data_IF_473608053815
#
_entry.id   IF_473608053815
#
_cell.length_a   1.000
_cell.length_b   1.000
_cell.length_c   1.000
_cell.angle_alpha   90.00
_cell.angle_beta   90.00
_cell.angle_gamma   90.00
#
_symmetry.space_group_name_H-M   'P 1'
#
loop_
_entity.id
_entity.type
_entity.pdbx_description
1 polymer ?
#
# COMPACT_ATOMS: atom_id res chain seq x y z
N UNK A 1 -44.80 -53.62 6.68
CA UNK A 1 -44.89 -52.88 7.79
C UNK A 1 -43.59 -53.08 8.67
N UNK A 2 -42.40 -52.48 8.04
CA UNK A 2 -41.19 -52.53 8.98
C UNK A 2 -40.79 -51.04 9.13
N UNK A 3 -40.62 -50.85 10.72
CA UNK A 3 -39.76 -49.23 10.55
C UNK A 3 -38.58 -49.27 10.90
N UNK A 4 -37.90 -48.57 9.99
CA UNK A 4 -36.24 -48.42 10.24
C UNK A 4 -36.08 -46.99 10.54
N UNK A 5 -36.70 -46.98 11.88
CA UNK A 5 -36.33 -45.03 11.97
C UNK A 5 -34.83 -45.31 11.99
N UNK A 6 -33.95 -44.35 11.44
CA UNK A 6 -32.63 -43.72 11.95
C UNK A 6 -32.60 -43.25 13.49
N UNK A 7 -32.56 -43.76 14.27
CA UNK A 7 -31.12 -43.27 15.53
C UNK A 7 -29.90 -42.98 14.78
N UNK A 8 -29.90 -41.68 14.36
CA UNK A 8 -28.62 -41.12 13.36
C UNK A 8 -27.98 -39.47 13.52
N UNK A 9 -28.97 -38.98 14.43
CA UNK A 9 -28.34 -37.45 14.69
C UNK A 9 -27.56 -36.97 15.85
N UNK A 10 -27.16 -38.24 16.68
CA UNK A 10 -26.13 -38.11 17.55
C UNK A 10 -24.86 -38.51 16.92
N UNK A 11 -24.36 -39.42 16.09
CA UNK A 11 -23.04 -39.98 16.02
C UNK A 11 -22.77 -39.19 14.75
N UNK A 12 -23.16 -38.22 14.02
CA UNK A 12 -22.54 -36.95 13.06
C UNK A 12 -22.27 -35.49 13.91
N UNK A 13 -22.59 -35.72 15.16
CA UNK A 13 -21.57 -34.35 16.05
C UNK A 13 -20.57 -34.95 16.54
N UNK A 14 -20.27 -35.60 16.89
CA UNK A 14 -19.12 -36.71 17.87
C UNK A 14 -18.06 -36.35 16.74
N UNK A 15 -18.36 -37.44 15.22
CA UNK A 15 -17.64 -37.18 14.15
C UNK A 15 -16.58 -36.07 14.03
N UNK A 16 -17.79 -35.44 13.58
CA UNK A 16 -17.45 -34.26 13.50
C UNK A 16 -16.20 -33.31 13.70
N UNK A 17 -16.49 -33.54 15.23
CA UNK A 17 -15.54 -32.70 16.71
C UNK A 17 -14.22 -33.80 16.39
N UNK A 18 -14.46 -34.74 16.45
CA UNK A 18 -12.97 -35.62 15.97
C UNK A 18 -12.42 -35.26 14.65
N UNK A 19 -13.06 -34.85 13.72
CA UNK A 19 -12.38 -34.79 12.58
C UNK A 19 -11.99 -33.39 12.53
N UNK A 20 -12.30 -32.55 13.34
CA UNK A 20 -11.66 -30.97 13.20
C UNK A 20 -10.58 -30.95 14.29
N UNK A 21 -10.59 -31.67 15.59
CA UNK A 21 -9.86 -31.77 16.46
C UNK A 21 -8.16 -32.39 15.76
N UNK A 22 -8.76 -33.15 15.19
CA UNK A 22 -7.48 -33.98 14.42
C UNK A 22 -6.96 -33.09 13.13
N UNK A 23 -7.64 -32.28 12.90
CA UNK A 23 -7.16 -31.20 11.84
C UNK A 23 -6.57 -29.76 12.40
N UNK A 24 -6.97 -29.65 13.88
CA UNK A 24 -6.04 -28.45 14.83
C UNK A 24 -4.63 -29.27 15.07
N UNK A 25 -4.30 -30.79 15.14
CA UNK A 25 -3.75 -31.47 15.81
C UNK A 25 -2.60 -31.03 14.37
N UNK A 26 -2.58 -31.45 13.51
CA UNK A 26 -2.12 -31.59 11.67
C UNK A 26 -1.66 -30.44 11.64
N UNK A 27 -2.30 -29.57 11.59
CA UNK A 27 -1.69 -28.15 11.55
C UNK A 27 -1.34 -27.09 12.25
N UNK A 28 -1.05 -27.52 13.42
CA UNK A 28 -0.56 -27.54 14.80
C UNK A 28 1.13 -27.51 14.16
N UNK A 29 1.19 -29.12 14.07
CA UNK A 29 2.24 -29.79 13.81
C UNK A 29 2.86 -29.48 12.45
N UNK A 30 2.65 -29.74 11.59
CA UNK A 30 2.87 -29.09 9.91
C UNK A 30 3.20 -27.69 10.00
N UNK A 31 2.19 -26.71 10.54
CA UNK A 31 3.05 -25.20 10.60
C UNK A 31 4.08 -24.82 11.14
N UNK A 32 4.54 -25.48 12.59
CA UNK A 32 5.76 -25.52 13.26
C UNK A 32 7.20 -26.28 12.27
N UNK A 33 6.52 -27.53 11.99
CA UNK A 33 7.62 -28.24 11.01
C UNK A 33 7.88 -27.14 9.62
N UNK A 34 6.81 -26.60 8.95
CA UNK A 34 6.97 -25.71 8.01
C UNK A 34 7.97 -24.24 8.44
N UNK A 35 7.98 -23.69 9.77
CA UNK A 35 8.48 -22.49 10.06
C UNK A 35 10.07 -22.91 10.63
N UNK A 36 9.97 -23.76 10.98
CA UNK A 36 11.22 -24.32 11.23
C UNK A 36 12.27 -25.14 10.55
N UNK A 37 11.95 -25.67 9.28
CA UNK A 37 12.61 -26.41 8.40
C UNK A 37 12.85 -25.40 7.13
N UNK A 38 13.95 -25.54 7.08
CA UNK A 38 14.87 -25.03 5.05
C UNK A 38 15.32 -25.58 4.40
N UNK A 39 15.19 -26.94 4.31
CA UNK A 39 15.46 -27.73 3.05
C UNK A 39 14.34 -28.64 2.41
N UNK A 40 13.93 -29.58 1.76
CA UNK A 40 13.30 -29.90 0.84
C UNK A 40 11.88 -30.25 1.39
N UNK A 41 12.28 -30.55 2.62
CA UNK A 41 10.71 -30.90 3.13
C UNK A 41 9.76 -29.39 3.18
N UNK A 42 10.41 -28.27 3.97
CA UNK A 42 9.82 -27.38 3.34
C UNK A 42 8.98 -27.06 2.33
N UNK A 43 9.53 -27.43 1.01
CA UNK A 43 8.43 -27.06 0.24
C UNK A 43 7.56 -27.89 -0.41
N UNK A 44 7.56 -29.45 0.54
CA UNK A 44 6.66 -30.38 0.40
C UNK A 44 5.31 -30.33 1.72
N UNK A 45 6.19 -29.48 2.44
CA UNK A 45 4.62 -29.31 3.53
C UNK A 45 4.32 -27.87 2.72
N UNK A 46 4.68 -27.13 1.92
CA UNK A 46 4.27 -25.84 1.12
C UNK A 46 3.00 -26.38 0.27
N UNK A 47 3.44 -27.28 -0.33
CA UNK A 47 2.57 -28.05 -1.67
C UNK A 47 0.97 -28.53 -0.84
N UNK A 48 1.79 -29.30 0.38
CA UNK A 48 0.59 -30.10 0.96
C UNK A 48 -0.47 -28.82 1.50
N UNK A 49 0.25 -27.32 2.06
CA UNK A 49 -0.74 -26.51 2.49
C UNK A 49 -1.40 -25.94 1.41
N UNK A 50 -1.06 -25.80 0.16
CA UNK A 50 -1.82 -25.16 -0.97
C UNK A 50 -3.03 -26.42 -1.46
N UNK A 51 -2.69 -27.70 -1.68
CA UNK A 51 -3.77 -28.48 -1.86
C UNK A 51 -4.85 -28.16 -0.32
N UNK A 52 -4.31 -28.33 0.78
CA UNK A 52 -5.29 -28.47 1.93
C UNK A 52 -6.03 -27.55 1.98
N UNK A 53 -5.51 -25.99 1.97
CA UNK A 53 -6.17 -24.91 2.25
C UNK A 53 -7.25 -25.03 0.38
N UNK A 54 -6.94 -25.31 -0.48
CA UNK A 54 -8.07 -25.32 -1.37
C UNK A 54 -9.67 -25.85 -1.18
N UNK A 55 -9.24 -26.94 0.32
CA UNK A 55 -10.85 -27.66 0.33
C UNK A 55 -10.78 -26.92 1.86
N UNK A 56 -10.46 -26.23 2.39
CA UNK A 56 -10.93 -25.63 3.79
C UNK A 56 -11.77 -24.14 3.26
N UNK A 57 -13.26 -24.75 3.96
CA UNK A 57 -14.14 -23.44 3.81
C UNK A 57 -14.16 -22.51 5.26
N UNK A 58 -14.85 -21.12 4.40
CA UNK A 58 -15.16 -20.12 5.40
C UNK A 58 -15.69 -20.62 7.17
N UNK A 59 -16.47 -21.55 6.95
CA UNK A 59 -17.40 -21.64 7.69
C UNK A 59 -16.51 -23.01 8.89
N UNK A 60 -15.44 -23.81 7.94
CA UNK A 60 -14.95 -24.33 8.75
C UNK A 60 -13.84 -23.53 9.61
N UNK A 61 -13.18 -22.58 9.35
CA UNK A 61 -12.15 -21.36 9.70
C UNK A 61 -12.62 -20.87 10.50
N UNK A 62 -14.20 -20.36 10.69
CA UNK A 62 -15.17 -19.52 11.83
C UNK A 62 -15.44 -20.60 12.54
N UNK A 63 -15.56 -21.73 12.44
CA UNK A 63 -15.83 -22.60 13.29
C UNK A 63 -14.44 -23.18 14.50
N UNK A 64 -13.21 -23.19 13.47
CA UNK A 64 -12.02 -23.52 14.15
C UNK A 64 -11.97 -21.73 15.44
N UNK A 65 -11.78 -20.73 14.94
CA UNK A 65 -12.06 -19.63 15.30
C UNK A 65 -12.50 -19.54 16.84
N UNK A 66 -13.96 -20.03 16.78
CA UNK A 66 -14.93 -19.85 17.75
C UNK A 66 -14.71 -20.97 18.82
N UNK A 67 -14.21 -22.23 18.60
CA UNK A 67 -13.92 -23.02 19.47
C UNK A 67 -12.59 -22.66 19.72
N UNK A 68 -11.31 -22.56 19.08
CA UNK A 68 -10.14 -21.93 20.39
C UNK A 68 -9.02 -21.12 19.81
N UNK A 69 -9.28 -19.74 19.74
CA UNK A 69 -8.47 -18.67 18.97
C UNK A 69 -6.99 -19.06 19.20
N UNK A 70 -6.84 -19.40 20.55
CA UNK A 70 -5.42 -19.62 21.10
C UNK A 70 -4.40 -20.33 20.29
N UNK A 71 -5.09 -21.71 19.78
CA UNK A 71 -4.81 -22.25 18.93
C UNK A 71 -4.75 -22.49 17.75
N UNK A 72 -5.71 -21.58 17.47
CA UNK A 72 -5.83 -21.24 15.78
C UNK A 72 -4.52 -20.20 15.61
N UNK A 73 -4.52 -18.93 16.30
CA UNK A 73 -3.38 -18.13 16.40
C UNK A 73 -1.94 -19.07 15.63
N UNK A 74 -1.83 -19.98 17.47
CA UNK A 74 -0.38 -20.21 17.02
C UNK A 74 -0.10 -20.94 15.28
N UNK A 75 -0.74 -22.01 14.96
CA UNK A 75 -0.23 -22.61 13.71
C UNK A 75 -0.24 -21.27 12.84
N UNK A 76 -1.56 -20.83 12.64
CA UNK A 76 -1.86 -19.49 11.70
C UNK A 76 -0.22 -18.47 11.54
N UNK A 77 0.26 -18.20 12.62
CA UNK A 77 1.40 -17.12 12.90
C UNK A 77 2.82 -18.43 12.42
N UNK A 78 2.97 -19.89 12.97
CA UNK A 78 3.84 -20.51 12.56
C UNK A 78 4.11 -20.82 10.73
N UNK A 79 2.68 -21.02 10.53
CA UNK A 79 2.54 -20.77 8.84
C UNK A 79 3.09 -19.15 8.21
N UNK A 80 2.64 -18.16 8.35
CA UNK A 80 3.15 -17.32 8.20
C UNK A 80 4.44 -16.79 8.07
N UNK A 81 5.01 -17.54 9.14
CA UNK A 81 7.00 -17.43 9.22
C UNK A 81 7.58 -17.62 7.97
N UNK A 82 6.86 -19.44 7.85
CA UNK A 82 7.38 -20.14 7.10
C UNK A 82 7.26 -19.58 5.41
N UNK A 83 6.21 -18.89 5.29
CA UNK A 83 5.36 -17.90 4.38
C UNK A 83 6.16 -17.53 3.41
N UNK A 84 6.78 -16.48 4.52
CA UNK A 84 7.38 -15.13 4.62
C UNK A 84 8.74 -15.20 4.09
N UNK A 85 8.99 -16.44 4.48
CA UNK A 85 10.77 -17.20 4.38
C UNK A 85 10.95 -16.95 2.80
N UNK A 86 9.72 -17.98 1.88
CA UNK A 86 9.90 -18.54 0.96
C UNK A 86 9.67 -17.09 0.27
N UNK A 87 8.67 -16.20 0.11
CA UNK A 87 8.32 -14.91 -0.22
C UNK A 87 9.59 -14.28 -0.56
N UNK A 88 10.29 -13.69 0.82
CA UNK A 88 11.46 -13.34 0.55
C UNK A 88 12.63 -13.73 -0.27
N UNK A 89 12.54 -15.22 -0.31
CA UNK A 89 13.81 -15.69 -0.56
C UNK A 89 13.76 -15.46 -2.03
N UNK A 90 14.93 -15.86 -2.82
CA UNK A 90 15.05 -15.66 -4.82
C UNK A 90 15.10 -17.13 -4.41
N UNK A 91 14.50 -17.95 -4.41
CA UNK A 91 13.93 -19.00 -4.62
C UNK A 91 13.07 -19.36 -5.70
N UNK A 92 13.09 -20.42 -6.75
CA UNK A 92 12.75 -20.02 -8.30
C UNK A 92 11.44 -20.10 -8.09
N UNK A 93 10.55 -19.31 -9.05
CA UNK A 93 9.57 -18.95 -9.28
C UNK A 93 8.46 -19.96 -8.83
N UNK A 94 8.34 -20.99 -9.35
CA UNK A 94 7.62 -22.23 -8.87
C UNK A 94 7.06 -22.11 -7.57
N UNK A 95 8.03 -22.75 -6.19
CA UNK A 95 7.76 -22.05 -4.61
C UNK A 95 7.48 -20.83 -4.52
N UNK A 96 7.72 -19.61 -5.04
CA UNK A 96 6.89 -18.44 -4.95
C UNK A 96 5.49 -17.95 -5.24
N UNK A 97 5.20 -19.24 -6.61
CA UNK A 97 4.17 -19.08 -7.07
C UNK A 97 2.78 -20.06 -6.39
N UNK A 98 3.83 -21.29 -5.56
CA UNK A 98 2.91 -22.35 -4.68
C UNK A 98 2.44 -21.10 -3.38
N UNK A 99 3.38 -20.54 -2.68
CA UNK A 99 3.37 -19.25 -1.83
C UNK A 99 2.10 -18.14 -1.92
N UNK A 100 2.06 -17.59 -3.08
CA UNK A 100 0.98 -16.50 -3.30
C UNK A 100 -0.42 -17.92 -3.79
N UNK A 101 0.00 -18.80 -4.21
CA UNK A 101 -1.35 -19.44 -3.92
C UNK A 101 -1.78 -19.75 -2.90
N UNK A 102 -0.83 -20.66 -2.18
CA UNK A 102 -1.14 -20.85 -0.93
C UNK A 102 -1.89 -19.51 0.08
N UNK A 103 -1.75 -18.22 -0.43
CA UNK A 103 -2.08 -16.93 0.47
C UNK A 103 -3.66 -16.69 -0.43
N UNK A 104 -3.85 -17.47 -1.19
CA UNK A 104 -5.12 -16.92 -2.17
C UNK A 104 -6.61 -17.83 -1.66
N UNK A 105 -6.53 -18.72 -1.73
CA UNK A 105 -7.97 -19.81 -1.49
C UNK A 105 -8.29 -19.79 0.17
N UNK A 106 -6.80 -19.40 0.70
CA UNK A 106 -7.41 -19.51 2.75
C UNK A 106 -8.23 -17.97 2.36
N UNK A 107 -9.75 -18.59 2.53
CA UNK A 107 -10.73 -17.73 3.06
C UNK A 107 -10.30 -16.77 4.75
N UNK A 108 -10.25 -14.99 4.62
CA UNK A 108 -10.32 -14.28 3.75
C UNK A 108 -10.25 -12.91 4.64
N UNK A 109 -9.32 -12.95 5.30
CA UNK A 109 -8.60 -11.23 6.04
C UNK A 109 -7.83 -12.12 7.05
N UNK A 110 -8.45 -13.05 8.11
CA UNK A 110 -8.06 -13.29 9.46
C UNK A 110 -6.52 -13.84 9.20
N UNK A 111 -5.55 -14.07 7.80
CA UNK A 111 -4.34 -14.27 7.63
C UNK A 111 -3.80 -13.55 7.12
N UNK A 112 -4.31 -12.24 6.63
CA UNK A 112 -3.53 -11.01 6.32
C UNK A 112 -3.23 -10.16 8.08
N UNK A 113 -4.35 -10.47 8.25
CA UNK A 113 -4.60 -9.42 9.42
C UNK A 113 -5.25 -9.81 10.63
N UNK A 114 -4.90 -10.75 11.63
CA UNK A 114 -5.03 -11.72 12.90
C UNK A 114 -5.53 -10.80 14.15
N UNK A 115 -5.09 -9.69 14.29
CA UNK A 115 -5.23 -8.82 15.64
C UNK A 115 -6.50 -8.30 15.44
N UNK A 116 -7.63 -8.74 14.36
CA UNK A 116 -9.44 -9.01 14.53
C UNK A 116 -9.66 -10.31 15.60
N UNK A 117 -8.72 -11.43 15.53
CA UNK A 117 -9.95 -12.17 16.43
C UNK A 117 -9.84 -12.14 18.35
N UNK A 118 -8.72 -10.89 18.76
CA UNK A 118 -9.31 -10.72 19.82
C UNK A 118 -10.22 -9.58 20.01
N UNK A 119 -10.29 -8.24 18.75
CA UNK A 119 -11.07 -7.28 19.26
C UNK A 119 -12.54 -7.23 19.27
N UNK A 120 -13.17 -8.48 18.20
CA UNK A 120 -14.20 -8.79 17.75
C UNK A 120 -15.12 -9.21 19.21
N UNK A 121 -14.26 -9.97 20.09
CA UNK A 121 -14.93 -10.70 21.66
C UNK A 121 -15.03 -9.93 22.27
N UNK A 122 -13.67 -9.31 22.81
CA UNK A 122 -13.35 -8.46 23.62
C UNK A 122 -14.43 -7.29 23.83
N UNK A 123 -15.79 -7.14 23.05
CA UNK A 123 -16.65 -5.60 23.30
C UNK A 123 -17.83 -6.42 23.90
N UNK A 124 -17.36 -8.01 24.33
CA UNK A 124 -18.92 -8.31 25.28
C UNK A 124 -18.10 -8.68 26.45
N UNK A 125 -17.15 -8.59 27.15
CA UNK A 125 -16.65 -8.82 28.58
C UNK A 125 -15.61 -7.60 28.61
N UNK A 126 -16.04 -6.83 30.22
CA UNK A 126 -16.56 -6.01 30.92
C UNK A 126 -14.77 -6.03 31.70
N UNK A 127 -14.64 -4.62 31.54
CA UNK A 127 -13.77 -3.72 32.53
C UNK A 127 -13.14 -4.91 33.50
N UNK A 128 -11.77 -4.94 33.01
CA UNK A 128 -10.54 -5.21 34.12
C UNK A 128 -9.05 -4.60 34.18
N UNK A 129 -9.24 -3.04 34.50
CA UNK A 129 -7.39 -2.69 34.74
C UNK A 129 -6.16 -3.94 35.08
N UNK A 130 -5.34 -3.81 34.39
CA UNK A 130 -4.22 -4.40 34.64
C UNK A 130 -3.32 -4.42 33.58
N UNK A 131 -2.15 -3.85 34.28
CA UNK A 131 -0.80 -3.99 33.07
C UNK A 131 -0.24 -3.51 31.87
N UNK A 132 0.25 -2.65 31.80
CA UNK A 132 1.40 -1.51 31.22
C UNK A 132 2.56 -2.12 30.57
N UNK A 133 3.10 -3.08 31.10
CA UNK A 133 3.78 -3.94 30.50
C UNK A 133 3.38 -5.14 28.97
N UNK A 134 2.20 -5.57 28.90
CA UNK A 134 1.86 -6.23 28.21
C UNK A 134 1.36 -5.59 26.47
N UNK A 135 1.36 -3.98 26.75
CA UNK A 135 1.35 -3.49 25.59
C UNK A 135 2.42 -2.99 24.29
N UNK A 136 3.15 -3.41 25.13
CA UNK A 136 4.05 -3.16 23.89
C UNK A 136 4.66 -4.31 22.86
N UNK A 137 4.84 -5.79 23.31
CA UNK A 137 4.55 -7.03 22.86
C UNK A 137 3.73 -6.84 22.14
N UNK A 138 2.04 -6.66 22.37
CA UNK A 138 1.07 -6.56 21.42
C UNK A 138 0.92 -5.76 20.41
N UNK A 139 1.50 -4.64 20.48
CA UNK A 139 2.18 -3.97 19.62
C UNK A 139 2.93 -3.89 18.25
N UNK A 140 3.63 -4.92 19.03
CA UNK A 140 5.14 -5.20 17.93
C UNK A 140 4.61 -6.45 17.25
N UNK A 141 4.06 -6.81 17.49
CA UNK A 141 3.38 -8.24 17.34
C UNK A 141 2.05 -7.81 15.96
N UNK A 142 0.97 -6.76 16.16
CA UNK A 142 0.51 -6.07 15.21
C UNK A 142 1.00 -5.45 13.78
N UNK A 143 2.17 -4.97 14.30
CA UNK A 143 3.21 -4.42 13.04
C UNK A 143 3.50 -5.33 12.40
N UNK A 144 4.54 -6.28 13.37
CA UNK A 144 4.17 -7.61 12.59
C UNK A 144 3.70 -7.94 11.13
N UNK A 145 2.57 -8.83 11.86
CA UNK A 145 1.23 -8.59 10.69
C UNK A 145 1.02 -7.92 9.45
N UNK A 146 0.83 -6.99 9.47
CA UNK A 146 1.08 -5.92 8.59
C UNK A 146 1.95 -5.43 7.91
N UNK A 147 2.96 -5.91 8.14
CA UNK A 147 4.71 -6.13 7.51
C UNK A 147 4.53 -7.26 6.63
N UNK A 148 4.05 -8.39 7.22
CA UNK A 148 3.47 -9.76 6.01
C UNK A 148 2.13 -9.50 4.91
N UNK A 149 1.06 -9.00 5.55
CA UNK A 149 0.21 -8.38 4.81
C UNK A 149 0.79 -7.62 3.67
N UNK A 150 1.15 -6.38 3.89
CA UNK A 150 1.90 -5.72 3.15
C UNK A 150 2.98 -6.16 1.94
N UNK A 151 3.76 -7.36 2.44
CA UNK A 151 4.43 -8.26 1.12
C UNK A 151 3.87 -8.78 0.65
N UNK A 152 2.71 -9.58 1.22
CA UNK A 152 2.07 -10.17 0.34
C UNK A 152 1.52 -9.95 -0.63
N UNK A 153 0.67 -8.70 -0.73
CA UNK A 153 0.12 -7.34 -1.86
C UNK A 153 1.15 -7.02 -2.30
N UNK A 154 2.15 -6.16 -1.64
CA UNK A 154 3.27 -5.79 -2.46
C UNK A 154 4.16 -6.99 -4.02
N UNK A 155 4.07 -8.08 -3.62
CA UNK A 155 4.35 -9.89 -4.18
C UNK A 155 3.14 -10.15 -5.32
N UNK A 156 1.87 -9.83 -4.83
CA UNK A 156 0.76 -9.93 -6.06
C UNK A 156 0.66 -9.26 -6.99
N UNK A 157 1.00 -7.82 -6.65
CA UNK A 157 0.76 -6.64 -7.57
C UNK A 157 2.35 -6.63 -8.70
N UNK A 158 3.32 -6.82 -7.70
CA UNK A 158 4.46 -7.22 -9.05
C UNK A 158 4.37 -8.64 -10.02
N UNK A 159 3.42 -9.31 -9.24
CA UNK A 159 3.52 -10.82 -9.98
C UNK A 159 2.63 -10.34 -11.21
N UNK A 160 1.20 -9.67 -10.67
CA UNK A 160 0.45 -9.14 -12.15
C UNK A 160 0.43 -8.38 -13.01
N UNK A 161 1.46 -7.18 -12.49
CA UNK A 161 2.55 -6.61 -13.60
C UNK A 161 3.12 -7.43 -14.93
N UNK A 162 3.93 -8.29 -14.23
CA UNK A 162 4.93 -9.13 -14.83
C UNK A 162 3.94 -10.08 -15.82
N UNK A 163 3.32 -10.30 -15.34
CA UNK A 163 2.51 -11.02 -16.27
C UNK A 163 1.37 -10.46 -16.86
N UNK A 164 0.94 -9.32 -16.97
CA UNK A 164 0.23 -8.13 -17.71
C UNK A 164 0.86 -7.60 -19.13
N UNK A 165 2.40 -7.50 -18.49
CA UNK A 165 4.00 -7.00 -19.65
C UNK A 165 3.92 -8.32 -20.40
N UNK A 166 4.38 -9.60 -20.07
CA UNK A 166 4.37 -10.30 -20.77
C UNK A 166 2.81 -10.99 -21.81
N UNK A 167 1.59 -10.82 -21.21
CA UNK A 167 0.89 -10.66 -22.33
C UNK A 167 0.73 -9.93 -23.61
N UNK A 168 0.91 -8.46 -23.17
CA UNK A 168 1.18 -7.39 -23.33
C UNK A 168 2.64 -7.59 -24.70
N UNK A 169 2.94 -8.11 -24.68
CA UNK A 169 4.79 -7.99 -25.27
C UNK A 169 4.21 -9.68 -26.22
N UNK A 170 3.85 -10.49 -26.08
CA UNK A 170 3.28 -11.63 -26.91
C UNK A 170 2.64 -11.08 -27.95
N UNK A 171 0.92 -10.14 -27.83
CA UNK A 171 0.15 -9.49 -28.04
C UNK A 171 0.93 -8.49 -29.44
N UNK A 172 1.91 -7.77 -29.27
CA UNK A 172 2.63 -6.77 -29.60
C UNK A 172 3.64 -7.56 -31.45
N UNK A 173 4.09 -8.71 -30.38
CA UNK A 173 4.59 -9.21 -31.30
C UNK A 173 4.24 -10.65 -32.18
N UNK A 174 2.64 -10.55 -32.85
CA UNK A 174 2.12 -11.27 -33.39
C UNK A 174 2.70 -13.28 -32.89
N UNK A 175 2.95 -13.50 -31.81
CA UNK A 175 2.97 -15.01 -31.45
C UNK A 175 1.89 -15.29 -31.25
N UNK A 176 1.62 -16.46 -31.96
CA UNK A 176 0.44 -16.96 -31.40
C UNK A 176 0.34 -16.83 -29.86
N UNK A 177 -1.25 -16.65 -29.72
CA UNK A 177 -1.09 -16.77 -28.33
C UNK A 177 -1.58 -17.99 -27.75
N UNK A 178 -0.28 -18.37 -27.23
CA UNK A 178 -0.45 -19.72 -26.23
C UNK A 178 -0.71 -19.15 -24.81
N UNK A 179 -1.81 -19.78 -24.05
CA UNK A 179 -2.15 -19.73 -22.87
C UNK A 179 -1.21 -20.32 -22.03
N UNK A 180 -0.22 -19.38 -21.44
CA UNK A 180 0.43 -19.96 -20.17
C UNK A 180 -0.13 -20.06 -18.96
N UNK A 181 -0.13 -21.26 -18.90
CA UNK A 181 -1.01 -22.49 -17.80
C UNK A 181 -0.53 -21.62 -16.84
N UNK A 182 0.59 -21.06 -16.11
CA UNK A 182 1.00 -20.64 -15.11
C UNK A 182 0.11 -18.89 -15.26
N UNK A 183 -0.25 -18.49 -16.13
CA UNK A 183 -0.97 -16.70 -16.08
C UNK A 183 -2.88 -17.47 -16.00
N UNK A 184 -3.37 -18.74 -16.26
CA UNK A 184 -4.64 -18.78 -15.46
C UNK A 184 -4.82 -19.35 -13.95
N UNK A 185 -3.45 -19.55 -13.27
CA UNK A 185 -3.51 -19.97 -12.18
C UNK A 185 -3.36 -19.00 -11.13
N UNK A 186 -2.00 -17.78 -11.32
CA UNK A 186 -1.91 -16.89 -10.67
C UNK A 186 -2.36 -15.45 -10.54
N UNK A 187 -2.79 -15.33 -12.17
CA UNK A 187 -3.24 -13.83 -12.08
C UNK A 187 -4.72 -14.27 -11.33
N UNK A 188 -5.43 -15.25 -11.49
CA UNK A 188 -6.69 -15.31 -10.26
C UNK A 188 -6.53 -15.22 -8.94
N UNK A 189 -5.01 -15.66 -8.59
CA UNK A 189 -4.79 -16.20 -7.06
C UNK A 189 -4.28 -14.11 -6.60
N UNK A 190 -3.60 -13.65 -7.10
CA UNK A 190 -3.06 -12.11 -7.13
C UNK A 190 -4.01 -11.12 -6.76
N UNK A 191 -5.27 -11.40 -7.82
CA UNK A 191 -6.27 -10.74 -7.87
C UNK A 191 -7.26 -11.26 -6.48
N UNK A 192 -7.48 -12.56 -6.36
CA UNK A 192 -8.07 -12.76 -4.69
C UNK A 192 -7.39 -12.07 -3.61
N UNK A 193 -5.91 -11.88 -3.55
CA UNK A 193 -5.76 -11.38 -2.82
C UNK A 193 -5.57 -10.31 -2.85
N UNK A 194 -5.25 -8.95 -3.59
CA UNK A 194 -5.65 -7.62 -4.09
C UNK A 194 -7.43 -7.18 -3.30
N UNK A 195 -8.26 -8.33 -3.87
CA UNK A 195 -10.10 -7.76 -3.47
C UNK A 195 -9.55 -8.18 -2.15
N UNK A 196 -9.45 -9.25 -1.42
CA UNK A 196 -9.26 -9.54 -0.08
C UNK A 196 -8.85 -8.60 0.68
N UNK A 197 -7.89 -8.07 0.50
CA UNK A 197 -6.96 -6.99 0.95
C UNK A 197 -8.07 -5.66 0.69
N UNK A 198 -8.52 -5.19 -0.29
CA UNK A 198 -9.48 -4.28 0.01
C UNK A 198 -10.48 -4.09 0.71
N UNK A 199 -11.24 -5.56 0.53
CA UNK A 199 -12.51 -5.95 1.45
C UNK A 199 -12.39 -6.05 2.41
N UNK A 200 -11.24 -5.88 3.31
CA UNK A 200 -10.54 -6.03 4.82
C UNK A 200 -10.76 -4.39 4.77
N UNK A 201 -9.92 -4.02 4.78
CA UNK A 201 -9.72 -2.31 4.45
C UNK A 201 -11.01 -1.51 4.37
N UNK A 202 -11.99 -1.84 3.49
CA UNK A 202 -13.30 -1.17 3.57
C UNK A 202 -14.13 -1.07 4.81
N UNK A 203 -14.40 -2.78 5.12
CA UNK A 203 -15.06 -2.96 5.79
C UNK A 203 -14.44 -3.08 7.48
N UNK A 204 -13.61 -2.69 7.81
CA UNK A 204 -12.83 -2.43 9.14
C UNK A 204 -12.48 -1.10 9.62
N UNK A 205 -12.39 -0.65 8.59
CA UNK A 205 -12.07 1.48 8.54
C UNK A 205 -13.50 1.98 7.97
N UNK A 206 -14.22 2.06 7.74
CA UNK A 206 -15.55 2.32 7.48
C UNK A 206 -16.33 3.01 8.54
N UNK A 207 -16.10 2.34 9.59
CA UNK A 207 -17.03 2.68 11.16
C UNK A 207 -15.84 3.13 12.44
N UNK A 208 -15.02 3.63 12.60
CA UNK A 208 -13.86 3.81 13.78
C UNK A 208 -12.86 4.84 13.86
N UNK A 209 -13.56 6.16 13.01
CA UNK A 209 -13.17 7.52 12.80
C UNK A 209 -13.55 8.46 13.83
N UNK A 210 -14.38 7.90 14.37
CA UNK A 210 -14.84 8.62 15.76
C UNK A 210 -13.36 8.58 17.17
N UNK A 211 -13.26 9.81 17.14
CA UNK A 211 -12.77 9.89 18.94
C UNK A 211 -10.78 9.50 18.97
N UNK A 212 -10.27 9.44 18.44
CA UNK A 212 -8.93 9.26 18.82
C UNK A 212 -7.75 9.33 18.01
N UNK A 213 -6.85 11.15 18.28
CA UNK A 213 -5.87 11.28 17.68
C UNK A 213 -4.71 10.77 17.41
N UNK A 214 -4.97 9.11 17.24
CA UNK A 214 -3.89 8.83 16.56
C UNK A 214 -3.76 8.04 15.48
N UNK A 215 -3.54 7.97 14.40
CA UNK A 215 -3.55 7.16 13.57
C UNK A 215 -3.27 5.74 14.02
N UNK A 216 -4.03 4.82 13.96
CA UNK A 216 -3.59 3.29 14.70
C UNK A 216 -2.90 2.68 13.47
N UNK A 217 -2.13 1.90 13.97
CA UNK A 217 -0.50 0.90 13.43
C UNK A 217 -1.50 0.13 12.20
N UNK A 218 -2.80 -0.42 12.59
CA UNK A 218 -3.44 -0.93 11.67
C UNK A 218 -3.69 -0.16 10.22
N UNK A 219 -4.62 1.28 10.82
CA UNK A 219 -4.62 2.20 9.46
C UNK A 219 -3.49 2.33 8.57
N UNK A 220 -2.31 2.57 9.22
CA UNK A 220 -1.62 3.34 8.37
C UNK A 220 -0.71 1.99 7.32
N UNK A 221 -0.96 0.85 7.76
CA UNK A 221 -0.49 -0.38 7.37
C UNK A 221 -1.48 -0.52 6.25
N UNK A 222 -2.71 -0.17 6.29
CA UNK A 222 -3.79 0.11 5.50
C UNK A 222 -3.66 0.51 3.80
N UNK A 223 -3.12 1.90 4.30
CA UNK A 223 -2.99 2.91 3.52
C UNK A 223 -1.18 2.45 2.54
N UNK A 224 -0.27 1.61 3.55
CA UNK A 224 0.48 1.19 2.98
C UNK A 224 0.19 0.21 1.44
N UNK A 225 -0.58 -0.74 2.11
CA UNK A 225 -1.18 -2.10 1.01
C UNK A 225 -1.79 -1.25 -0.35
N UNK A 226 -2.73 -0.14 -0.13
CA UNK A 226 -3.68 0.92 -0.89
C UNK A 226 -2.46 1.24 -2.08
N UNK A 227 -1.18 1.76 -1.16
CA UNK A 227 -0.19 2.79 -1.55
C UNK A 227 0.14 1.77 -2.89
N UNK A 228 0.58 0.78 -2.48
CA UNK A 228 1.74 0.01 -3.21
C UNK A 228 0.45 -0.65 -4.39
N UNK A 229 -0.85 -0.89 -3.99
CA UNK A 229 -1.46 -1.13 -5.42
C UNK A 229 -2.16 0.00 -6.11
N UNK A 230 -2.33 0.98 -5.85
CA UNK A 230 -2.46 2.29 -6.11
C UNK A 230 -1.52 2.22 -7.51
N UNK A 231 -0.13 2.31 -6.77
CA UNK A 231 0.89 2.73 -7.32
C UNK A 231 1.35 2.15 -8.79
N UNK A 232 0.46 0.68 -8.95
CA UNK A 232 1.04 0.06 -10.37
C UNK A 232 -0.20 0.42 -11.23
N UNK A 233 0.24 0.56 -12.50
CA UNK A 233 -0.40 0.41 -14.05
C UNK A 233 -1.54 -0.78 -13.81
N UNK A 234 -2.63 -0.69 -13.27
CA UNK A 234 -3.45 -2.26 -13.05
C UNK A 234 -5.06 -1.66 -14.62
N UNK A 235 -5.55 -2.83 -14.80
CA UNK A 235 -6.81 -2.53 -15.12
C UNK A 235 -7.78 -2.20 -14.54
N UNK A 236 -8.19 -2.09 -13.26
CA UNK A 236 -9.34 -2.13 -12.24
C UNK A 236 -9.31 -0.77 -12.03
N UNK A 237 -10.06 0.57 -13.30
CA UNK A 237 -9.98 1.42 -13.31
C UNK A 237 -10.96 1.84 -12.03
N UNK A 238 -12.23 1.43 -12.22
CA UNK A 238 -13.46 1.63 -11.51
C UNK A 238 -13.20 1.06 -9.95
N UNK A 239 -12.63 0.54 -9.85
CA UNK A 239 -12.03 -0.09 -8.10
C UNK A 239 -11.45 1.12 -7.72
N UNK A 240 -9.90 1.51 -8.41
CA UNK A 240 -9.23 2.28 -8.38
C UNK A 240 -9.76 3.77 -7.88
N UNK A 241 -11.01 4.25 -9.08
CA UNK A 241 -11.89 5.36 -8.87
C UNK A 241 -12.80 4.90 -7.73
N UNK A 242 -13.22 4.06 -7.07
CA UNK A 242 -13.97 3.75 -5.83
C UNK A 242 -13.04 4.07 -4.69
N UNK A 243 -11.95 3.55 -4.56
CA UNK A 243 -10.87 4.12 -3.53
C UNK A 243 -10.34 5.22 -3.12
N UNK A 244 -10.34 5.81 -4.28
CA UNK A 244 -9.78 7.46 -3.94
C UNK A 244 -10.52 8.10 -2.94
N UNK A 245 -11.90 8.55 -2.90
CA UNK A 245 -12.61 9.09 -1.99
C UNK A 245 -12.23 8.35 -0.18
N UNK A 246 -12.15 7.25 -0.05
CA UNK A 246 -11.96 6.49 1.17
C UNK A 246 -9.93 7.21 1.77
N UNK A 247 -9.49 7.04 0.55
CA UNK A 247 -7.79 7.12 0.49
C UNK A 247 -7.87 8.61 1.53
N UNK A 248 -8.28 9.32 0.45
CA UNK A 248 -8.56 10.96 1.14
C UNK A 248 -9.46 11.35 2.59
N UNK A 249 -10.43 10.39 2.67
CA UNK A 249 -11.23 10.93 3.97
C UNK A 249 -10.43 10.03 5.11
N UNK A 250 -9.62 9.46 4.39
CA UNK A 250 -8.54 9.30 5.95
C UNK A 250 -7.29 10.12 6.06
N UNK A 251 -6.87 10.52 4.89
CA UNK A 251 -5.12 11.15 4.83
C UNK A 251 -5.36 12.75 5.31
N UNK A 252 -6.93 13.54 4.62
CA UNK A 252 -6.82 15.08 4.70
C UNK A 252 -7.15 15.14 6.23
N UNK A 253 -7.91 14.48 7.17
CA UNK A 253 -8.05 14.63 8.77
C UNK A 253 -6.43 14.26 9.18
N UNK A 254 -5.79 13.16 9.28
CA UNK A 254 -4.40 13.09 10.01
C UNK A 254 -3.04 14.52 8.92
N UNK A 255 -3.97 15.21 8.41
CA UNK A 255 -2.84 16.59 8.01
C UNK A 255 -3.52 17.88 8.61
N UNK A 256 -5.06 17.65 8.70
CA UNK A 256 -5.33 19.51 9.27
C UNK A 256 -5.19 18.85 10.73
N UNK A 257 -4.86 17.68 11.48
CA UNK A 257 -4.95 17.74 12.63
C UNK A 257 -3.58 17.98 13.33
N UNK A 258 -3.07 18.68 12.34
CA UNK A 258 -1.58 18.91 13.10
C UNK A 258 -0.99 17.80 13.77
N UNK A 259 -0.91 16.88 13.88
CA UNK A 259 -0.55 15.29 14.99
C UNK A 259 0.68 14.68 14.18
N UNK A 260 0.73 14.16 12.97
CA UNK A 260 1.32 13.45 12.44
C UNK A 260 2.77 13.94 12.01
N UNK A 261 2.66 15.43 11.54
CA UNK A 261 3.96 16.16 11.01
C UNK A 261 4.79 16.44 12.35
N UNK A 262 4.17 17.10 13.15
CA UNK A 262 5.30 17.51 14.58
C UNK A 262 6.25 16.17 15.02
N UNK A 263 5.88 15.07 14.75
CA UNK A 263 6.36 13.89 15.32
C UNK A 263 7.34 13.21 13.82
N UNK A 264 7.04 13.76 13.25
CA UNK A 264 7.68 12.94 11.96
C UNK A 264 9.24 13.58 11.83
N UNK A 265 9.33 14.77 11.75
CA UNK A 265 10.32 15.86 11.58
C UNK A 265 11.75 15.11 13.16
N UNK A 266 11.32 14.96 14.03
CA UNK A 266 11.87 14.97 14.88
C UNK A 266 12.11 13.86 16.57
N UNK A 267 11.10 12.64 15.74
CA UNK A 267 11.10 11.72 17.33
C UNK A 267 11.02 10.17 16.27
N UNK A 268 12.17 9.73 17.46
CA UNK A 268 12.26 7.89 17.19
C UNK A 268 10.82 7.43 17.21
N UNK A 269 9.75 7.83 17.64
CA UNK A 269 8.43 7.42 17.71
C UNK A 269 7.56 7.64 17.22
N UNK A 270 7.48 6.92 16.14
CA UNK A 270 6.01 7.09 15.21
C UNK A 270 5.94 7.92 13.70
N UNK A 271 7.33 7.86 13.20
CA UNK A 271 7.41 8.13 12.04
C UNK A 271 7.51 7.75 10.48
N UNK A 272 5.92 7.86 10.50
CA UNK A 272 5.01 7.64 9.18
C UNK A 272 5.09 8.71 8.62
N UNK A 273 5.70 8.89 7.41
CA UNK A 273 4.73 10.59 6.25
C UNK A 273 4.27 9.64 4.99
N UNK A 274 3.15 9.82 5.34
CA UNK A 274 1.63 9.05 4.73
C UNK A 274 2.10 9.66 3.21
N UNK A 275 2.21 11.03 3.10
CA UNK A 275 2.55 11.42 1.82
C UNK A 275 3.58 10.60 0.84
N UNK A 276 4.49 10.69 1.37
CA UNK A 276 5.98 10.01 0.63
C UNK A 276 5.38 8.70 0.81
N UNK A 277 4.87 8.05 1.67
CA UNK A 277 3.92 6.92 1.23
C UNK A 277 3.00 6.51 0.08
N UNK A 278 2.67 7.70 -0.12
CA UNK A 278 1.30 7.20 -1.02
C UNK A 278 2.21 8.15 -2.33
N UNK A 279 3.13 9.00 -2.40
CA UNK A 279 3.41 9.37 -3.10
C UNK A 279 3.56 8.92 -4.90
N UNK A 280 4.31 7.51 -4.74
CA UNK A 280 3.74 6.46 -5.94
C UNK A 280 2.74 6.29 -6.41
N UNK A 281 1.79 6.41 -5.84
CA UNK A 281 0.02 5.79 -5.86
C UNK A 281 -0.49 7.52 -7.04
N UNK A 282 -0.07 8.54 -5.91
CA UNK A 282 -0.13 9.52 -6.59
C UNK A 282 0.07 9.93 -8.15
N UNK A 283 1.19 9.66 -8.28
CA UNK A 283 1.90 9.88 -9.84
C UNK A 283 1.16 8.58 -10.87
N UNK A 284 0.83 8.07 -10.27
CA UNK A 284 0.35 6.68 -11.35
C UNK A 284 -1.12 7.23 -11.61
N UNK A 285 -1.96 8.12 -10.41
CA UNK A 285 -3.40 8.27 -10.58
C UNK A 285 -3.13 9.80 -11.58
N UNK A 286 -2.57 10.49 -11.10
CA UNK A 286 -2.56 11.74 -11.28
C UNK A 286 -1.92 11.83 -12.84
N UNK A 287 -1.65 10.23 -13.29
CA UNK A 287 -1.07 10.41 -14.78
C UNK A 287 -2.42 10.01 -15.59
N UNK A 288 -3.35 9.40 -15.00
CA UNK A 288 -4.73 8.72 -16.25
C UNK A 288 -5.82 9.77 -15.79
N UNK A 289 -6.91 9.91 -16.79
CA UNK A 289 -7.88 11.05 -16.77
C UNK A 289 -8.82 10.94 -15.89
N UNK A 290 -9.23 10.08 -15.55
CA UNK A 290 -10.36 9.59 -14.48
C UNK A 290 -10.57 9.67 -12.87
N UNK A 291 -8.90 8.89 -12.69
CA UNK A 291 -8.32 8.71 -11.55
C UNK A 291 -7.94 10.18 -11.18
N UNK A 292 -7.54 10.82 -11.79
CA UNK A 292 -7.18 12.04 -11.83
C UNK A 292 -8.15 12.99 -11.66
N UNK A 293 -9.38 13.46 -12.28
CA UNK A 293 -10.45 13.65 -12.24
C UNK A 293 -11.06 13.78 -10.33
N UNK A 294 -11.03 12.29 -10.41
CA UNK A 294 -11.45 12.06 -8.24
C UNK A 294 -10.48 12.67 -7.49
N UNK A 295 -9.38 12.02 -7.65
CA UNK A 295 -8.04 12.71 -7.03
C UNK A 295 -7.89 14.71 -6.77
N UNK A 296 -8.71 15.51 -8.08
CA UNK A 296 -8.80 16.59 -8.30
C UNK A 296 -10.10 17.26 -6.90
N UNK A 297 -11.19 16.29 -7.07
CA UNK A 297 -12.35 16.73 -6.50
C UNK A 297 -12.47 16.59 -5.13
N UNK A 298 -11.46 15.54 -4.99
CA UNK A 298 -11.16 15.48 -3.43
C UNK A 298 -10.12 15.92 -2.54
N UNK A 299 -9.86 17.18 -3.15
CA UNK A 299 -8.60 17.97 -2.42
C UNK A 299 -7.26 17.39 -2.57
N UNK A 300 -7.35 16.98 -3.53
CA UNK A 300 -5.73 16.48 -3.53
C UNK A 300 -4.95 17.64 -4.08
N UNK A 301 -4.98 18.28 -4.65
CA UNK A 301 -4.35 19.46 -5.35
C UNK A 301 -4.02 20.11 -3.62
N UNK A 302 -4.82 20.63 -3.48
CA UNK A 302 -4.58 21.39 -2.09
C UNK A 302 -3.54 20.60 -1.42
N UNK A 303 -3.91 19.48 -0.57
CA UNK A 303 -2.96 18.35 -0.10
C UNK A 303 -1.77 18.58 -0.34
N UNK A 304 -1.21 18.15 -1.43
CA UNK A 304 -0.33 18.22 -2.17
C UNK A 304 0.88 19.76 -2.22
N UNK A 305 -0.11 20.78 -2.17
CA UNK A 305 0.57 22.26 -2.21
C UNK A 305 1.26 22.67 -1.19
N UNK A 306 0.39 21.88 -0.36
CA UNK A 306 -0.17 22.39 1.53
C UNK A 306 1.32 21.53 1.89
N UNK A 307 1.33 20.08 1.31
CA UNK A 307 2.58 19.49 2.44
C UNK A 307 3.98 19.94 1.77
N UNK A 308 3.89 20.54 -0.03
CA UNK A 308 5.27 20.68 -0.73
C UNK A 308 5.45 21.81 0.13
N UNK A 309 4.51 23.18 0.19
CA UNK A 309 5.03 24.36 1.27
C UNK A 309 5.19 24.01 2.54
N UNK A 310 5.04 23.10 2.99
CA UNK A 310 5.24 22.95 4.59
C UNK A 310 6.43 22.06 4.46
N UNK A 311 6.84 20.97 3.85
CA UNK A 311 8.36 20.64 3.68
C UNK A 311 9.83 21.76 3.30
N UNK A 312 9.17 22.57 2.83
CA UNK A 312 10.19 23.88 2.25
C UNK A 312 10.14 24.71 3.86
N UNK A 313 8.95 24.71 4.32
CA UNK A 313 9.75 25.94 5.50
C UNK A 313 10.17 25.40 6.79
N UNK A 314 9.73 24.37 6.66
CA UNK A 314 10.26 23.38 7.70
C UNK A 314 11.82 23.17 7.84
N UNK A 315 11.98 23.10 6.77
CA UNK A 315 13.65 22.38 6.25
C UNK A 315 14.74 23.42 6.65
N UNK A 316 13.90 25.14 6.74
CA UNK A 316 14.90 26.11 6.64
C UNK A 316 15.57 26.01 5.77
N UNK A 317 15.47 25.51 4.84
CA UNK A 317 16.51 25.88 3.41
C UNK A 317 17.18 27.40 3.26
N UNK A 318 18.62 27.54 3.92
CA UNK A 318 19.21 29.09 3.55
C UNK A 318 20.02 29.07 2.39
N UNK A 319 20.69 28.46 2.06
CA UNK A 319 21.55 28.07 1.11
C UNK A 319 22.06 27.00 0.64
N UNK A 320 21.77 25.59 0.98
CA UNK A 320 22.11 24.58 0.82
C UNK A 320 20.64 23.33 0.52
N UNK A 321 20.66 22.14 -0.48
CA UNK A 321 19.35 21.40 -0.31
C UNK A 321 19.98 19.40 0.34
N UNK A 322 19.85 19.58 1.18
CA UNK A 322 20.43 18.25 1.54
C UNK A 322 19.05 17.11 0.34
N UNK A 323 20.22 15.88 0.01
CA UNK A 323 19.26 14.65 -0.26
C UNK A 323 18.33 14.40 0.08
N UNK A 324 18.30 14.42 1.54
CA UNK A 324 16.91 13.88 2.16
C UNK A 324 15.55 14.67 2.20
N UNK A 325 16.07 16.06 2.15
CA UNK A 325 14.83 17.68 1.03
C UNK A 325 14.80 16.80 -0.02
N UNK A 326 15.56 17.12 -1.10
CA UNK A 326 15.24 16.54 -2.47
C UNK A 326 14.02 15.29 -2.68
N UNK A 327 14.44 14.15 -2.01
CA UNK A 327 13.78 12.74 -2.26
C UNK A 327 12.32 13.26 -1.49
N UNK A 328 12.21 14.10 -0.70
CA UNK A 328 11.05 14.59 -0.12
C UNK A 328 9.97 15.55 -0.82
N UNK A 329 10.99 16.34 -1.54
CA UNK A 329 10.01 17.46 -2.56
C UNK A 329 9.52 17.01 -4.01
N UNK A 330 10.82 16.06 -4.56
CA UNK A 330 11.03 15.40 -6.50
C UNK A 330 9.31 15.14 -6.20
N UNK A 331 8.61 13.76 -5.29
CA UNK A 331 7.65 13.46 -5.56
C UNK A 331 6.05 14.38 -5.49
N UNK A 332 6.05 15.15 -4.35
CA UNK A 332 5.09 15.83 -4.53
C UNK A 332 4.89 16.75 -6.01
N UNK A 333 6.52 17.16 -6.57
CA UNK A 333 6.56 18.35 -7.70
C UNK A 333 6.57 17.60 -8.67
N UNK A 334 6.70 15.90 -8.99
CA UNK A 334 6.09 15.63 -10.09
C UNK A 334 4.44 15.64 -10.20
N UNK A 335 4.11 15.12 -9.25
CA UNK A 335 2.51 14.89 -8.97
C UNK A 335 1.76 16.06 -9.26
N UNK A 336 2.38 17.48 -8.65
CA UNK A 336 1.87 18.70 -9.18
C UNK A 336 1.70 18.87 -11.07
N UNK A 337 3.07 18.42 -11.52
CA UNK A 337 3.22 18.86 -12.84
C UNK A 337 2.61 17.58 -13.49
N UNK A 338 1.98 16.82 -13.40
CA UNK A 338 0.58 16.06 -14.23
C UNK A 338 -0.32 16.46 -13.99
N UNK A 339 -0.70 17.28 -12.89
CA UNK A 339 -1.90 18.24 -12.81
C UNK A 339 -2.00 19.03 -14.20
N UNK A 340 -0.73 20.05 -13.54
CA UNK A 340 -0.65 21.13 -14.73
C UNK A 340 -0.29 20.65 -15.91
N UNK A 341 0.34 19.86 -16.21
CA UNK A 341 0.12 19.32 -18.16
C UNK A 341 -1.54 18.48 -18.21
N UNK A 342 -2.10 18.25 -17.11
CA UNK A 342 -3.56 17.36 -18.02
C UNK A 342 -4.62 17.98 -17.19
N UNK A 343 -4.90 19.25 -16.62
CA UNK A 343 -6.19 19.47 -16.03
C UNK A 343 -5.38 21.19 -15.64
N UNK A 344 -4.67 21.93 -16.39
CA UNK A 344 -4.05 23.34 -16.70
C UNK A 344 -4.89 24.30 -15.95
N UNK A 345 -5.77 24.68 -16.65
CA UNK A 345 -7.22 26.05 -16.74
C UNK A 345 -7.59 25.76 -15.34
N UNK A 346 -8.72 24.94 -15.36
CA UNK A 346 -9.09 24.77 -13.84
C UNK A 346 -8.46 24.45 -12.35
N UNK A 347 -6.84 24.07 -12.99
CA UNK A 347 -5.98 23.76 -11.73
C UNK A 347 -5.37 25.54 -11.33
N UNK A 348 -5.15 26.18 -12.61
CA UNK A 348 -4.26 27.16 -12.00
C UNK A 348 -5.26 28.27 -11.64
N UNK A 349 -6.55 28.67 -12.29
CA UNK A 349 -7.41 29.07 -11.86
C UNK A 349 -7.99 29.14 -10.28
N UNK A 350 -8.11 27.88 -9.91
CA UNK A 350 -8.48 27.41 -8.67
C UNK A 350 -7.43 27.53 -7.50
N UNK A 351 -6.37 27.60 -7.77
CA UNK A 351 -4.88 27.44 -6.48
C UNK A 351 -4.08 28.57 -7.00
N UNK A 352 -4.62 29.60 -7.56
CA UNK A 352 -3.75 30.81 -7.90
C UNK A 352 -2.80 31.13 -7.01
N UNK A 353 -3.16 31.37 -5.68
CA UNK A 353 -2.72 32.15 -4.56
C UNK A 353 -1.94 30.92 -3.71
N UNK A 354 -2.16 29.93 -3.87
CA UNK A 354 -1.34 28.52 -3.25
C UNK A 354 0.07 28.41 -4.56
N UNK A 355 -0.51 28.22 -5.64
CA UNK A 355 0.88 28.24 -6.80
C UNK A 355 1.56 29.01 -6.72
N UNK A 356 1.20 30.70 -6.31
CA UNK A 356 2.27 31.68 -6.26
C UNK A 356 3.34 31.58 -5.06
N UNK A 357 2.91 30.61 -3.94
CA UNK A 357 4.13 30.33 -2.67
C UNK A 357 4.44 29.23 -3.45
N UNK A 358 4.15 28.25 -4.60
CA UNK A 358 5.42 27.12 -5.06
C UNK A 358 6.08 27.60 -5.98
N UNK A 359 5.62 28.92 -6.90
CA UNK A 359 6.70 29.62 -7.71
C UNK A 359 7.19 30.40 -7.29
N UNK A 360 7.47 30.81 -5.56
CA UNK A 360 8.59 31.49 -4.62
C UNK A 360 9.46 30.62 -4.53
N UNK A 361 8.98 29.44 -3.92
CA UNK A 361 9.75 28.02 -3.61
C UNK A 361 10.73 27.35 -4.97
N UNK A 362 10.02 27.33 -5.59
CA UNK A 362 10.42 26.81 -7.05
C UNK A 362 11.95 27.60 -7.33
N UNK A 363 11.69 29.13 -7.14
CA UNK A 363 12.47 30.66 -7.45
C UNK A 363 13.67 29.76 -6.47
N UNK A 364 13.95 30.14 -5.23
CA UNK A 364 14.77 29.77 -4.35
C UNK A 364 15.27 28.69 -4.43
N UNK A 365 14.70 27.52 -4.96
CA UNK A 365 15.46 25.99 -5.34
C UNK A 365 16.18 26.24 -6.33
N UNK A 366 15.74 26.87 -7.63
CA UNK A 366 16.43 27.51 -8.71
C UNK A 366 17.81 28.48 -8.31
N UNK A 367 17.77 29.15 -7.16
CA UNK A 367 19.24 29.64 -6.85
C UNK A 367 19.67 29.48 -5.92
N UNK A 368 19.44 28.19 -5.04
CA UNK A 368 20.52 27.55 -4.65
C UNK A 368 21.27 26.79 -5.73
N UNK A 369 20.40 25.65 -6.48
CA UNK A 369 21.10 24.80 -7.19
C UNK A 369 22.20 25.19 -8.35
N UNK A 370 21.38 26.03 -9.23
CA UNK A 370 22.60 27.49 -9.75
C UNK A 370 23.49 27.58 -9.38
N UNK A 371 23.31 28.06 -8.71
CA UNK A 371 24.57 28.99 -8.34
C UNK A 371 25.46 27.70 -7.16
N UNK A 372 25.31 26.41 -7.39
CA UNK A 372 26.29 25.30 -7.10
C UNK A 372 26.49 24.81 -8.38
N UNK A 373 25.83 24.65 -9.32
CA UNK A 373 26.09 24.22 -10.65
C UNK A 373 27.38 25.07 -11.43
N UNK A 374 27.39 26.43 -11.38
CA UNK A 374 28.39 27.51 -11.25
C UNK A 374 29.88 27.78 -10.58
N UNK A 375 29.89 26.37 -9.83
CA UNK A 375 31.07 26.10 -8.89
C UNK A 375 31.43 24.92 -9.81
N UNK A 376 33.06 25.42 -9.56
CA UNK A 376 34.17 24.60 -10.19
C UNK A 376 34.25 23.15 -10.33
N UNK A 377 33.73 22.58 -8.97
CA UNK A 377 33.44 21.33 -8.38
C UNK A 377 32.47 20.48 -8.09
N UNK A 378 31.40 21.08 -8.96
CA UNK A 378 29.52 20.23 -8.57
C UNK A 378 30.00 18.60 -9.15
N UNK A 379 30.38 17.70 -8.22
CA UNK A 379 29.86 16.58 -9.16
C UNK A 379 27.92 16.48 -8.32
N UNK A 380 27.61 16.30 -9.64
CA UNK A 380 26.32 16.77 -9.41
C UNK A 380 25.80 15.49 -8.59
N UNK A 381 24.94 15.09 -7.84
CA UNK A 381 23.98 14.18 -7.56
C UNK A 381 22.94 14.46 -8.43
N UNK A 382 22.27 13.45 -8.61
CA UNK A 382 21.31 13.17 -10.50
C UNK A 382 19.79 14.09 -9.68
N UNK A 383 19.81 13.47 -8.60
CA UNK A 383 18.20 14.23 -7.70
C UNK A 383 18.42 15.11 -7.73
N UNK A 384 19.43 16.42 -7.48
CA UNK A 384 19.22 17.76 -7.12
C UNK A 384 19.22 17.90 -8.67
N UNK A 385 19.76 17.88 -10.04
CA UNK A 385 19.26 18.10 -11.10
C UNK A 385 17.76 17.91 -11.89
N UNK A 386 17.44 16.84 -11.42
CA UNK A 386 16.35 16.50 -12.23
C UNK A 386 15.13 17.62 -11.06
N UNK A 387 15.79 17.65 -9.44
CA UNK A 387 14.77 18.57 -8.81
C UNK A 387 14.60 20.16 -9.52
N UNK A 388 15.80 20.56 -9.61
CA UNK A 388 15.83 21.85 -10.61
C UNK A 388 15.21 22.11 -11.71
N UNK A 389 15.37 20.88 -12.89
CA UNK A 389 14.49 21.22 -14.36
C UNK A 389 13.49 21.12 -14.01
N UNK A 390 12.38 20.02 -13.07
CA UNK A 390 10.97 19.46 -12.44
C UNK A 390 10.21 21.04 -12.19
N UNK A 391 11.14 21.74 -11.26
CA UNK A 391 11.17 22.90 -10.76
C UNK A 391 11.17 24.16 -11.46
N UNK A 392 11.62 24.26 -12.18
CA UNK A 392 11.75 25.19 -13.86
C UNK A 392 10.80 24.60 -14.54
N UNK A 393 10.32 23.78 -15.04
CA UNK A 393 9.92 23.48 -15.90
C UNK A 393 7.99 23.75 -15.27
N UNK A 394 7.82 23.33 -13.77
CA UNK A 394 6.51 23.54 -13.30
C UNK A 394 6.57 25.49 -13.26
N UNK A 395 7.27 26.09 -12.82
CA UNK A 395 6.98 27.35 -12.80
C UNK A 395 6.77 27.89 -13.89
N UNK A 396 7.46 27.66 -15.02
CA UNK A 396 6.86 27.99 -16.11
C UNK A 396 5.93 28.34 -16.68
N UNK A 397 5.54 26.75 -16.48
CA UNK A 397 3.84 25.91 -16.96
C UNK A 397 2.62 26.55 -15.74
N UNK A 398 2.91 27.12 -15.16
CA UNK A 398 2.31 28.21 -13.93
C UNK A 398 2.43 29.33 -14.54
N UNK A 399 3.29 30.20 -14.73
CA UNK A 399 3.25 31.16 -15.38
C UNK A 399 3.12 31.85 -17.15
N UNK A 400 3.32 30.84 -17.43
CA UNK A 400 3.16 31.22 -19.75
C UNK A 400 1.77 31.04 -19.51
N UNK A 401 0.74 30.62 -18.87
CA UNK A 401 -0.72 30.31 -19.48
C UNK A 401 -0.81 29.44 -20.51
N UNK A 402 0.57 28.97 -20.94
CA UNK A 402 0.23 28.34 -22.62
C UNK A 402 1.06 26.51 -22.30
N UNK A 403 0.53 25.52 -23.03
CA UNK A 403 0.55 24.44 -23.09
C UNK A 403 1.70 24.09 -23.17
N UNK A 404 2.44 22.84 -22.57
CA UNK A 404 4.16 22.33 -22.92
C UNK A 404 4.18 22.59 -24.89
N UNK A 405 4.68 23.39 -25.04
CA UNK A 405 5.29 23.62 -26.70
C UNK A 405 6.22 24.84 -26.27
N UNK A 406 7.38 24.35 -27.42
CA UNK A 406 8.47 25.16 -27.71
C UNK A 406 8.34 26.56 -27.26
N UNK A 407 7.40 27.30 -27.57
CA UNK A 407 6.73 28.49 -27.20
C UNK A 407 7.41 28.81 -25.64
N UNK A 408 7.22 27.33 -24.64
CA UNK A 408 7.00 27.63 -23.04
C UNK A 408 8.95 28.52 -23.00
N UNK A 409 9.79 28.48 -23.92
CA UNK A 409 11.15 28.66 -23.63
C UNK A 409 11.30 30.50 -24.38
N UNK A 410 9.99 30.97 -24.65
CA UNK A 410 9.98 31.90 -25.45
C UNK A 410 11.01 33.33 -24.61
N UNK A 411 11.53 34.43 -24.82
CA UNK A 411 12.18 34.92 -23.98
C UNK A 411 11.45 35.93 -22.99
N UNK A 412 10.16 36.59 -23.65
CA UNK A 412 9.29 37.35 -22.58
C UNK A 412 8.24 36.50 -21.81
N UNK A 413 7.89 35.04 -21.72
CA UNK A 413 7.71 33.97 -21.19
C UNK A 413 8.63 33.96 -20.09
N UNK A 414 10.07 33.20 -20.16
CA UNK A 414 11.02 33.38 -19.29
C UNK A 414 11.61 34.65 -18.82
N UNK A 415 11.09 36.17 -19.27
CA UNK A 415 11.44 37.09 -18.53
C UNK A 415 10.22 37.42 -17.29
N UNK A 416 9.15 36.90 -18.02
CA UNK A 416 8.28 36.94 -17.10
C UNK A 416 8.24 35.98 -15.47
N UNK A 417 9.16 34.88 -15.75
CA UNK A 417 9.52 33.95 -14.31
C UNK A 417 10.55 34.77 -13.77
N UNK A 418 11.24 35.02 -14.41
CA UNK A 418 12.50 36.50 -14.08
C UNK A 418 12.27 37.75 -13.74
N UNK A 419 10.68 37.89 -13.85
CA UNK A 419 10.27 39.29 -13.21
C UNK A 419 8.92 38.77 -12.32
N UNK A 420 8.71 38.09 -12.15
CA UNK A 420 7.82 37.38 -10.87
C UNK A 420 8.56 37.22 -10.04
N UNK A 421 10.61 37.33 -9.73
CA UNK A 421 11.56 37.71 -9.23
C UNK A 421 11.36 39.26 -8.79
#
# INVERSE_FOLDING_TARGET
MGVITSMSTDHNFSDQKIIRDYLFIMLSELSDIFRKNQDKFKFDVLEFFVQMFSYITDKLIQDMLQNDISRTNVWVQNARYGLKDILKSKIGNENQDKALIANSPINRTIWLFTSNLTSNILTTSTTSTTSTQNSNTEKEKIKEEFKFAALVVQLACIEIKLMLDELSDQLENNKNYEPIERHEIILPACYTILEKSIEYLTKNFTGSIESNSTLTDKAIASIRILSVWLAEKGSLEKEVITVIPFLFDFVVPALKWGAVFVFSLNSQYTGVNLIKMLTPAFLNLTSQDKPLEMFCSHGGPEMIIDYFIKIWDHSKITNDIKDEIVDDLLGPLQVLLNIVVLKREAFITKYKVELMKVIIIGRKISEILVSKLKSTGYSSQGNQIILLANTLLLCLLIISGASPSSDLFENDIVMRFINVL
#
